data_IF_323097633022
#
_entry.id   IF_323097633022
#
_cell.length_a   1.000
_cell.length_b   1.000
_cell.length_c   1.000
_cell.angle_alpha   90.00
_cell.angle_beta   90.00
_cell.angle_gamma   90.00
#
_symmetry.space_group_name_H-M   'P 1'
#
loop_
_entity.id
_entity.type
_entity.pdbx_description
1 polymer ?
#
# COMPACT_ATOMS: atom_id res chain seq x y z
N UNK A 1 -24.14 5.33 -9.25
CA UNK A 1 -23.61 6.53 -9.44
C UNK A 1 -22.10 6.81 -9.75
N UNK A 2 -21.47 7.05 -10.78
CA UNK A 2 -20.55 7.15 -11.42
C UNK A 2 -19.90 8.73 -10.87
N UNK A 3 -19.49 8.67 -9.59
CA UNK A 3 -18.86 9.75 -8.86
C UNK A 3 -17.24 9.94 -8.73
N UNK A 4 -16.48 8.81 -9.46
CA UNK A 4 -15.19 9.22 -9.72
C UNK A 4 -14.54 10.21 -10.52
N UNK A 5 -13.64 10.36 -9.86
CA UNK A 5 -12.51 11.40 -10.24
C UNK A 5 -11.71 11.03 -10.91
N UNK A 6 -10.89 11.06 -11.97
CA UNK A 6 -10.01 10.76 -12.58
C UNK A 6 -9.08 11.91 -13.22
N UNK A 7 -7.41 11.89 -12.73
CA UNK A 7 -6.95 12.23 -13.08
C UNK A 7 -5.72 11.89 -14.46
N UNK A 8 -6.16 12.07 -15.77
CA UNK A 8 -5.41 11.27 -16.88
C UNK A 8 -4.57 12.10 -17.30
N UNK A 9 -3.49 11.46 -17.53
CA UNK A 9 -1.99 12.41 -17.73
C UNK A 9 -2.12 12.00 -19.33
N UNK A 10 -2.29 12.89 -20.23
CA UNK A 10 -2.46 12.79 -21.80
C UNK A 10 -0.84 12.38 -22.61
N UNK A 11 0.28 13.02 -21.46
CA UNK A 11 1.54 13.07 -22.41
C UNK A 11 2.13 11.78 -22.04
N UNK A 12 2.52 11.12 -23.11
CA UNK A 12 3.89 10.26 -22.59
C UNK A 12 4.83 10.09 -21.64
N UNK A 13 5.28 11.00 -22.12
CA UNK A 13 6.24 11.79 -21.21
C UNK A 13 6.06 11.81 -19.51
N UNK A 14 5.05 12.50 -19.30
CA UNK A 14 4.31 12.84 -18.08
C UNK A 14 4.03 11.41 -17.72
N UNK A 15 3.07 10.36 -18.32
CA UNK A 15 2.94 9.21 -18.00
C UNK A 15 3.74 8.19 -17.12
N UNK A 16 5.41 8.47 -18.16
CA UNK A 16 6.51 7.56 -18.09
C UNK A 16 7.29 7.97 -16.29
N UNK A 17 7.06 9.75 -15.93
CA UNK A 17 7.37 10.11 -15.33
C UNK A 17 6.83 9.79 -13.73
N UNK A 18 5.34 9.93 -14.09
CA UNK A 18 4.46 9.74 -12.98
C UNK A 18 4.52 8.27 -12.45
N UNK A 19 4.96 7.01 -13.65
CA UNK A 19 4.88 5.78 -13.17
C UNK A 19 6.20 5.35 -12.73
N UNK A 20 7.41 6.26 -13.12
CA UNK A 20 8.73 6.13 -12.48
C UNK A 20 8.69 6.85 -10.71
N UNK A 21 7.84 7.49 -10.32
CA UNK A 21 7.55 8.35 -9.11
C UNK A 21 7.07 7.17 -8.31
N UNK A 22 5.29 6.80 -9.27
CA UNK A 22 4.71 5.56 -8.06
C UNK A 22 5.69 4.83 -8.07
N UNK A 23 6.53 4.10 -8.71
CA UNK A 23 7.54 2.65 -8.52
C UNK A 23 8.53 3.05 -7.62
N UNK A 24 9.36 4.22 -7.38
CA UNK A 24 9.82 4.94 -6.14
C UNK A 24 9.15 4.88 -5.10
N UNK A 25 7.66 5.13 -4.74
CA UNK A 25 7.54 5.62 -3.74
C UNK A 25 6.41 4.02 -3.26
N UNK A 26 6.74 3.64 -3.77
CA UNK A 26 5.61 1.78 -3.38
C UNK A 26 6.94 1.32 -3.09
N UNK A 27 8.53 1.18 -3.99
CA UNK A 27 9.39 0.26 -3.64
C UNK A 27 10.42 1.05 -2.32
N UNK A 28 10.04 2.42 -1.65
CA UNK A 28 10.08 2.57 -0.02
C UNK A 28 9.60 2.35 0.79
N UNK A 29 8.01 1.90 0.07
CA UNK A 29 7.02 0.80 1.03
C UNK A 29 7.34 -0.10 1.39
N UNK A 30 7.82 -1.03 0.43
CA UNK A 30 8.35 -2.57 0.39
C UNK A 30 9.35 -2.19 1.23
N UNK A 31 10.55 -1.23 0.79
CA UNK A 31 12.16 -1.66 1.45
C UNK A 31 11.04 -1.27 3.42
N UNK A 32 10.68 -0.45 3.76
CA UNK A 32 10.13 0.21 4.99
C UNK A 32 9.70 -1.59 5.97
N UNK A 33 8.96 -1.88 5.02
CA UNK A 33 8.17 -3.06 5.84
C UNK A 33 9.06 -4.09 5.75
N UNK A 34 9.96 -4.29 4.90
CA UNK A 34 11.02 -5.35 5.16
C UNK A 34 12.17 -5.19 6.45
N UNK A 35 12.11 -3.56 6.31
CA UNK A 35 13.37 -3.60 7.66
C UNK A 35 12.33 -3.69 8.72
N UNK A 36 10.90 -2.90 8.97
CA UNK A 36 10.48 -3.84 10.43
C UNK A 36 10.06 -4.80 10.68
N UNK A 37 10.09 -6.07 9.56
CA UNK A 37 9.88 -7.04 9.78
C UNK A 37 11.26 -7.77 10.02
N UNK A 38 12.23 -7.43 10.04
CA UNK A 38 13.56 -8.00 10.16
C UNK A 38 13.88 -7.39 11.36
N UNK A 39 13.75 -6.40 11.86
CA UNK A 39 13.34 -5.56 13.37
C UNK A 39 12.33 -6.63 14.37
N UNK A 40 11.12 -6.59 13.77
CA UNK A 40 10.17 -7.69 14.54
C UNK A 40 10.78 -9.14 14.52
N UNK A 41 11.39 -9.55 13.47
CA UNK A 41 12.19 -11.13 14.06
C UNK A 41 13.14 -11.13 15.32
N UNK A 42 13.70 -9.81 15.00
CA UNK A 42 14.96 -9.85 16.10
C UNK A 42 13.92 -9.80 17.40
N UNK A 43 12.63 -9.73 17.87
CA UNK A 43 12.34 -9.48 18.93
C UNK A 43 12.04 -11.02 19.12
N UNK A 44 11.67 -12.02 18.40
CA UNK A 44 11.14 -13.35 19.02
C UNK A 44 12.33 -14.23 19.51
N UNK A 45 12.18 -14.94 20.63
CA UNK A 45 12.52 -16.02 20.82
C UNK A 45 12.60 -17.10 20.30
N UNK A 46 13.61 -17.67 19.72
CA UNK A 46 13.34 -19.09 18.74
C UNK A 46 14.51 -20.23 19.25
N UNK A 47 14.57 -20.35 20.72
CA UNK A 47 15.29 -21.15 21.24
C UNK A 47 14.38 -22.04 22.17
N UNK A 48 12.98 -22.58 21.63
CA UNK A 48 12.00 -22.99 22.47
C UNK A 48 11.81 -22.67 23.94
N UNK A 49 11.83 -21.62 24.39
CA UNK A 49 11.47 -21.09 25.77
C UNK A 49 9.92 -20.47 25.48
N UNK A 50 9.66 -19.04 26.51
CA UNK A 50 8.48 -18.07 25.54
C UNK A 50 9.22 -16.94 24.79
N UNK A 51 8.22 -16.64 23.94
CA UNK A 51 8.68 -16.43 22.57
C UNK A 51 9.09 -14.66 22.89
N UNK A 52 8.81 -14.53 23.98
CA UNK A 52 9.61 -12.94 24.44
C UNK A 52 9.70 -12.97 25.99
N UNK A 53 10.75 -12.64 26.24
CA UNK A 53 11.38 -12.42 27.34
C UNK A 53 11.40 -11.50 28.45
N UNK A 54 10.53 -10.16 27.46
CA UNK A 54 10.02 -8.87 28.61
C UNK A 54 8.55 -8.49 28.19
N UNK A 55 8.16 -7.53 28.59
CA UNK A 55 7.19 -7.17 28.35
C UNK A 55 7.23 -6.12 27.74
N UNK A 56 8.50 -5.14 27.56
CA UNK A 56 8.98 -4.17 26.64
C UNK A 56 9.15 -4.74 25.23
N UNK A 57 9.44 -6.14 25.18
CA UNK A 57 9.79 -6.60 23.97
C UNK A 57 8.25 -6.84 23.38
N UNK A 58 7.19 -7.63 23.71
CA UNK A 58 6.26 -7.55 23.65
C UNK A 58 5.65 -6.66 23.14
N UNK A 59 5.50 -5.03 23.93
CA UNK A 59 5.52 -4.03 23.22
C UNK A 59 6.10 -3.50 22.37
N UNK A 60 7.40 -3.69 22.10
CA UNK A 60 8.19 -2.88 21.10
C UNK A 60 7.42 -3.81 19.11
N UNK A 61 7.17 -5.21 19.64
CA UNK A 61 6.74 -6.24 18.59
C UNK A 61 5.09 -5.54 18.24
N UNK A 62 4.42 -5.52 19.26
CA UNK A 62 2.74 -4.81 18.80
C UNK A 62 3.37 -3.68 18.18
N UNK A 63 4.05 -2.71 18.37
CA UNK A 63 4.10 -1.27 18.07
C UNK A 63 4.80 -1.58 16.48
N UNK A 64 5.82 -2.32 15.98
CA UNK A 64 5.98 -2.38 14.60
C UNK A 64 5.06 -3.31 13.94
N UNK A 65 4.07 -4.15 14.27
CA UNK A 65 3.17 -4.70 13.91
C UNK A 65 2.07 -3.87 13.33
N UNK A 66 1.61 -2.82 14.20
CA UNK A 66 1.14 -1.66 14.03
C UNK A 66 1.40 -1.25 12.74
N UNK A 67 3.03 -0.10 13.49
CA UNK A 67 3.10 0.22 12.00
C UNK A 67 3.51 -0.09 10.63
N UNK A 68 3.18 -1.48 10.21
CA UNK A 68 3.77 -2.35 9.33
C UNK A 68 2.26 -2.42 8.69
N UNK A 69 1.25 -2.25 9.37
CA UNK A 69 -0.34 -2.75 9.15
C UNK A 69 -0.64 -0.72 8.40
N UNK A 70 0.02 -0.01 8.98
CA UNK A 70 -0.60 1.52 8.63
C UNK A 70 0.40 1.96 7.29
N UNK A 71 1.52 1.51 6.87
CA UNK A 71 2.60 0.98 5.83
C UNK A 71 1.92 0.64 4.71
N UNK A 72 1.33 -0.47 5.07
CA UNK A 72 0.81 -1.38 3.80
C UNK A 72 -0.41 -0.34 3.63
N UNK A 73 -1.26 0.10 4.49
CA UNK A 73 -3.20 0.60 4.09
C UNK A 73 -2.36 2.14 3.43
N UNK A 74 -1.24 2.83 4.05
CA UNK A 74 -0.69 3.91 3.01
C UNK A 74 -0.61 3.42 1.63
N UNK A 75 0.03 2.52 1.15
CA UNK A 75 0.85 1.71 -0.20
C UNK A 75 -0.38 1.48 -0.70
N UNK A 76 -1.45 0.57 -0.37
CA UNK A 76 -2.92 0.41 -0.98
C UNK A 76 -4.10 1.00 -1.03
N UNK A 77 -4.30 2.55 -0.39
CA UNK A 77 -4.93 3.24 -0.30
C UNK A 77 -4.43 4.93 -1.21
N UNK A 78 -3.38 4.47 -1.48
CA UNK A 78 -2.39 5.57 -2.37
C UNK A 78 -2.97 5.55 -3.29
N UNK A 79 -3.52 6.70 -4.42
CA UNK A 79 -3.25 6.72 -5.68
C UNK A 79 -2.01 6.05 -6.78
N UNK A 80 -0.98 5.36 -6.07
CA UNK A 80 0.11 4.76 -6.52
C UNK A 80 -0.21 3.49 -6.96
N UNK A 81 -1.39 2.72 -6.77
CA UNK A 81 -1.47 1.40 -6.44
C UNK A 81 -3.15 1.33 -6.43
N UNK A 82 -3.32 0.01 -7.44
CA UNK A 82 -4.43 0.06 -7.75
C UNK A 82 -4.93 -1.41 -6.65
N UNK A 83 -6.10 -1.59 -6.07
CA UNK A 83 -6.11 -2.46 -4.77
C UNK A 83 -6.70 -4.01 -5.22
N UNK A 84 -7.18 -3.44 -6.35
CA UNK A 84 -7.69 -5.27 -7.15
C UNK A 84 -6.36 -5.81 -7.87
N UNK A 85 -5.75 -4.95 -8.78
CA UNK A 85 -4.87 -5.70 -9.98
C UNK A 85 -3.81 -5.21 -9.75
N UNK A 86 -3.59 -4.53 -8.64
CA UNK A 86 -1.70 -3.49 -8.01
C UNK A 86 -0.79 -3.12 -9.36
N UNK A 87 -1.66 -3.09 -10.55
CA UNK A 87 -1.10 -2.03 -11.38
C UNK A 87 -1.15 -0.33 -10.47
N UNK A 88 0.26 0.03 -10.94
CA UNK A 88 0.28 1.41 -10.97
C UNK A 88 0.81 1.97 -12.28
N UNK A 89 0.37 1.53 -13.20
CA UNK A 89 0.78 2.30 -14.52
C UNK A 89 -0.54 3.03 -15.17
N UNK A 90 -1.66 2.50 -14.92
CA UNK A 90 -2.93 3.18 -15.01
C UNK A 90 -2.99 4.41 -14.68
N UNK A 91 -4.44 5.24 -15.25
CA UNK A 91 -4.98 6.10 -14.44
C UNK A 91 -5.34 5.92 -13.52
N UNK A 92 -5.61 6.59 -12.25
CA UNK A 92 -6.15 6.13 -11.15
C UNK A 92 -7.49 6.88 -11.16
N UNK A 93 -8.79 6.69 -10.28
CA UNK A 93 -10.12 6.98 -9.93
C UNK A 93 -10.00 7.09 -8.92
N UNK A 94 -10.27 8.12 -8.09
CA UNK A 94 -10.92 8.12 -6.79
C UNK A 94 -12.35 7.82 -6.23
N UNK A 95 -12.77 7.04 -5.33
CA UNK A 95 -14.08 6.58 -5.39
C UNK A 95 -14.00 7.47 -3.58
N UNK A 96 -14.96 8.15 -4.05
CA UNK A 96 -15.68 8.98 -2.63
C UNK A 96 -16.70 8.01 -1.61
N UNK A 97 -17.16 6.85 -2.06
CA UNK A 97 -17.78 5.72 -1.01
C UNK A 97 -16.74 5.20 -0.11
N UNK A 98 -15.99 4.73 -1.25
CA UNK A 98 -14.75 3.69 -0.40
C UNK A 98 -13.72 3.80 -0.10
N UNK A 99 -13.59 5.78 -0.48
CA UNK A 99 -12.51 6.54 -0.07
C UNK A 99 -10.98 5.47 -0.29
N UNK A 100 -10.78 5.18 -1.70
CA UNK A 100 -9.78 4.86 -2.17
C UNK A 100 -9.80 4.72 -3.54
N UNK A 101 -8.27 4.72 -3.89
CA UNK A 101 -8.03 4.76 -5.52
C UNK A 101 -8.33 3.60 -6.41
N UNK A 102 -8.59 3.22 -7.41
CA UNK A 102 -8.66 2.33 -7.99
C UNK A 102 -8.78 3.10 -9.60
N UNK A 103 -7.77 1.61 -10.35
CA UNK A 103 -7.16 2.00 -11.83
C UNK A 103 -8.46 2.28 -12.29
N UNK A 104 -8.59 2.74 -13.97
CA UNK A 104 -9.68 2.88 -14.35
C UNK A 104 -10.27 1.82 -14.86
N UNK A 105 -10.09 0.87 -15.86
CA UNK A 105 -10.03 -0.67 -15.63
C UNK A 105 -11.34 -1.30 -14.31
N UNK A 106 -10.47 -1.38 -13.55
CA UNK A 106 -10.94 -2.14 -12.03
C UNK A 106 -12.84 -1.39 -12.03
N UNK A 107 -12.12 0.48 -12.00
CA UNK A 107 -13.49 1.20 -11.51
C UNK A 107 -14.39 0.76 -12.59
N UNK A 108 -14.34 0.70 -13.56
CA UNK A 108 -15.46 0.66 -14.57
C UNK A 108 -16.06 -0.97 -14.31
N UNK A 109 -15.18 -2.22 -14.30
CA UNK A 109 -15.54 -3.24 -13.50
C UNK A 109 -16.61 -3.32 -12.63
N UNK A 110 -16.11 -2.90 -11.47
CA UNK A 110 -17.03 -2.49 -10.25
C UNK A 110 -18.19 -1.57 -10.70
N UNK A 111 -18.47 -0.41 -11.06
CA UNK A 111 -18.97 0.55 -10.65
C UNK A 111 -19.76 0.93 -12.44
N UNK A 112 -19.25 0.42 -13.47
CA UNK A 112 -19.75 0.81 -14.66
C UNK A 112 -20.66 -0.24 -15.51
N UNK A 113 -21.28 -1.18 -14.29
CA UNK A 113 -22.30 -2.20 -14.71
C UNK A 113 -24.04 -1.13 -15.54
N UNK A 114 -23.57 -1.01 -16.34
CA UNK A 114 -25.01 -0.52 -17.56
C UNK A 114 -24.85 1.34 -17.60
#
# INVERSE_FOLDING_TARGET
MKNGRIIRVKSPRLRKFRNNLRRMWLSLIVNQDHKMQIKQETLVDHSGGPLFKTEDQVRQYMNLKYSMVEIKRMGNYSICLCPICLSYEEDMIWDIYSETWYCESCYNQIFGGN
#
